data_IF_187917597300
#
_entry.id   IF_187917597300
#
_cell.length_a   1.000
_cell.length_b   1.000
_cell.length_c   1.000
_cell.angle_alpha   90.00
_cell.angle_beta   90.00
_cell.angle_gamma   90.00
#
_symmetry.space_group_name_H-M   'P 1'
#
loop_
_entity.id
_entity.type
_entity.pdbx_description
1 polymer ?
#
# COMPACT_ATOMS: atom_id res chain seq x y z
N UNK A 1 27.66 -48.03 40.38
CA UNK A 1 26.06 -48.46 40.05
C UNK A 1 25.62 -47.15 39.84
N UNK A 2 25.24 -46.61 38.79
CA UNK A 2 23.95 -45.98 38.16
C UNK A 2 23.71 -44.16 39.58
N UNK A 3 24.12 -43.75 37.82
CA UNK A 3 22.97 -42.18 38.14
C UNK A 3 23.22 -41.90 36.48
N UNK A 4 22.13 -41.34 36.18
CA UNK A 4 21.59 -39.99 35.31
C UNK A 4 21.56 -40.47 33.52
N UNK A 5 20.27 -40.99 33.15
CA UNK A 5 20.02 -40.43 32.30
C UNK A 5 18.34 -40.91 31.53
N UNK A 6 17.15 -40.53 32.23
CA UNK A 6 16.31 -41.11 31.91
C UNK A 6 15.54 -39.29 31.03
N UNK A 7 14.08 -39.83 30.08
CA UNK A 7 14.04 -38.92 29.38
C UNK A 7 14.55 -39.13 27.94
N UNK A 8 14.25 -40.00 26.79
CA UNK A 8 13.48 -39.81 25.97
C UNK A 8 12.91 -41.06 25.25
N UNK A 9 11.36 -41.19 25.01
CA UNK A 9 11.07 -42.65 24.53
C UNK A 9 9.21 -42.61 24.75
N UNK A 10 9.24 -41.39 23.54
CA UNK A 10 7.86 -41.97 22.43
C UNK A 10 7.50 -40.78 21.16
N UNK A 11 7.75 -41.92 20.27
CA UNK A 11 7.20 -41.56 19.23
C UNK A 11 8.28 -41.33 17.72
N UNK A 12 8.74 -42.00 17.35
CA UNK A 12 9.18 -42.36 15.82
C UNK A 12 8.36 -44.11 15.73
N UNK A 13 7.40 -43.48 14.71
CA UNK A 13 6.87 -44.39 13.62
C UNK A 13 6.90 -43.60 12.60
N UNK A 14 7.24 -44.34 11.42
CA UNK A 14 7.32 -43.63 10.09
C UNK A 14 8.68 -43.46 9.61
N UNK A 15 9.51 -43.91 9.15
CA UNK A 15 9.96 -43.30 7.90
C UNK A 15 10.95 -44.57 7.63
N UNK A 16 10.21 -45.45 6.39
CA UNK A 16 11.02 -46.24 5.72
C UNK A 16 11.13 -45.64 4.31
N UNK A 17 12.11 -45.38 3.91
CA UNK A 17 13.04 -45.10 2.36
C UNK A 17 14.38 -44.48 2.75
N UNK A 18 14.91 -46.11 3.43
CA UNK A 18 16.49 -46.02 3.33
C UNK A 18 16.93 -47.27 2.37
N UNK A 19 17.13 -47.45 1.36
CA UNK A 19 18.14 -48.50 0.28
C UNK A 19 17.45 -48.36 -0.77
N UNK A 20 18.45 -47.73 -2.17
CA UNK A 20 19.54 -48.15 -3.00
C UNK A 20 20.15 -46.83 -3.27
N UNK A 21 21.51 -46.88 -2.84
CA UNK A 21 22.92 -45.90 -3.65
C UNK A 21 23.82 -46.74 -3.00
N UNK A 22 24.41 -47.67 -3.37
CA UNK A 22 25.39 -48.52 -2.85
C UNK A 22 25.75 -48.85 -4.17
N UNK A 23 27.17 -48.22 -4.78
CA UNK A 23 28.28 -48.76 -5.47
C UNK A 23 28.33 -47.59 -6.71
N UNK A 24 28.45 -46.60 -6.25
CA UNK A 24 29.89 -45.52 -7.48
C UNK A 24 30.59 -44.58 -6.51
N UNK A 25 31.84 -44.66 -6.05
CA UNK A 25 32.74 -43.83 -5.36
C UNK A 25 32.64 -42.36 -4.48
N UNK A 26 32.62 -42.99 -3.29
CA UNK A 26 32.56 -41.90 -2.46
C UNK A 26 34.03 -40.72 -2.61
N UNK A 27 33.35 -39.62 -3.31
CA UNK A 27 34.34 -38.26 -3.05
C UNK A 27 33.73 -37.04 -2.86
N UNK A 28 32.34 -37.47 -2.53
CA UNK A 28 31.58 -35.67 -2.87
C UNK A 28 30.20 -35.76 -1.32
N UNK A 29 30.52 -36.84 -0.30
CA UNK A 29 30.03 -36.55 0.92
C UNK A 29 29.93 -34.94 1.40
N UNK A 30 30.68 -33.88 1.41
CA UNK A 30 30.56 -32.97 1.79
C UNK A 30 30.20 -32.17 0.94
N UNK A 31 30.08 -32.05 -0.59
CA UNK A 31 29.33 -31.37 -1.06
C UNK A 31 27.82 -31.37 -1.30
N UNK A 32 27.55 -32.69 -1.46
CA UNK A 32 25.94 -33.23 -1.48
C UNK A 32 24.92 -32.39 0.29
N UNK A 33 26.22 -32.73 1.21
CA UNK A 33 25.44 -32.17 2.41
C UNK A 33 25.10 -30.29 1.86
N UNK A 34 26.04 -29.65 1.64
CA UNK A 34 25.99 -28.59 1.52
C UNK A 34 25.11 -27.91 0.73
N UNK A 35 24.87 -28.48 -0.39
CA UNK A 35 24.32 -28.60 -1.19
C UNK A 35 22.59 -28.86 -1.03
N UNK A 36 22.49 -29.63 -0.30
CA UNK A 36 21.38 -29.82 0.01
C UNK A 36 20.55 -29.10 1.58
N UNK A 37 21.75 -29.06 2.17
CA UNK A 37 21.90 -27.89 3.26
C UNK A 37 21.31 -26.49 2.70
N UNK A 38 22.09 -25.85 1.70
CA UNK A 38 21.43 -24.63 1.07
C UNK A 38 20.21 -25.30 0.36
N UNK A 39 19.98 -26.30 -0.49
CA UNK A 39 18.52 -26.32 -0.78
C UNK A 39 17.48 -26.39 0.11
N UNK A 40 17.85 -26.45 1.65
CA UNK A 40 16.94 -26.91 2.37
C UNK A 40 16.29 -25.32 3.03
N UNK A 41 17.82 -24.53 3.12
CA UNK A 41 17.70 -23.21 3.28
C UNK A 41 16.84 -22.57 2.73
N UNK A 42 17.47 -22.67 1.06
CA UNK A 42 16.29 -21.71 0.37
C UNK A 42 14.61 -22.33 0.52
N UNK A 43 14.47 -23.55 0.70
CA UNK A 43 13.06 -23.56 1.07
C UNK A 43 12.61 -23.22 2.29
N UNK A 44 13.48 -23.14 3.40
CA UNK A 44 13.09 -22.37 4.52
C UNK A 44 12.83 -21.16 4.63
N UNK A 45 13.60 -20.82 3.60
CA UNK A 45 13.40 -18.99 3.58
C UNK A 45 12.19 -18.68 2.62
N UNK A 46 12.49 -19.78 1.33
CA UNK A 46 10.66 -19.39 0.94
C UNK A 46 9.57 -19.70 1.40
N UNK A 47 9.46 -20.65 1.92
CA UNK A 47 8.36 -20.87 3.24
C UNK A 47 8.11 -19.80 4.56
N UNK A 48 9.04 -19.32 4.51
CA UNK A 48 9.16 -17.78 5.33
C UNK A 48 8.74 -16.96 4.84
N UNK A 49 9.21 -16.53 3.85
CA UNK A 49 8.61 -15.49 3.10
C UNK A 49 7.35 -15.93 2.74
N UNK A 50 6.43 -17.04 2.59
CA UNK A 50 5.01 -16.78 1.85
C UNK A 50 4.18 -17.13 2.95
N UNK A 51 4.69 -17.79 4.10
CA UNK A 51 3.73 -17.72 5.32
C UNK A 51 2.26 -18.61 4.90
N UNK A 52 1.46 -18.77 5.51
CA UNK A 52 0.17 -19.30 5.37
C UNK A 52 -0.89 -18.11 4.52
N UNK A 53 -0.81 -18.68 3.08
CA UNK A 53 -0.89 -17.56 2.12
C UNK A 53 -2.82 -17.77 1.91
N UNK A 54 -3.60 -19.00 3.04
CA UNK A 54 -4.60 -18.31 3.53
C UNK A 54 -5.02 -17.84 4.63
N UNK A 55 -4.32 -16.98 5.33
CA UNK A 55 -4.50 -16.37 6.57
C UNK A 55 -5.33 -14.88 6.18
N UNK A 56 -6.46 -15.45 6.94
CA UNK A 56 -7.32 -14.25 6.04
C UNK A 56 -6.69 -12.07 6.66
N UNK A 57 -5.76 -12.04 7.51
CA UNK A 57 -5.00 -11.51 7.97
C UNK A 57 -3.80 -11.13 6.70
N UNK A 58 -4.04 -11.42 5.58
CA UNK A 58 -3.00 -11.32 4.64
C UNK A 58 -3.64 -10.29 3.57
N UNK A 59 -4.64 -10.34 3.72
CA UNK A 59 -5.34 -9.58 2.79
C UNK A 59 -6.47 -8.91 3.19
N UNK A 60 -6.65 -7.28 2.53
CA UNK A 60 -7.27 -6.22 3.45
C UNK A 60 -8.65 -6.64 2.80
N UNK A 61 -9.39 -6.05 3.77
CA UNK A 61 -11.31 -6.49 3.04
C UNK A 61 -11.56 -5.52 2.38
N UNK A 62 -12.13 -5.70 1.49
CA UNK A 62 -13.23 -4.97 0.19
C UNK A 62 -13.94 -3.44 0.85
N UNK A 63 -14.43 -2.72 0.31
CA UNK A 63 -14.98 -1.13 1.07
C UNK A 63 -16.77 -2.27 0.99
N UNK A 64 -17.39 -3.46 0.68
CA UNK A 64 -18.29 -3.85 1.33
C UNK A 64 -18.26 -4.55 2.25
N UNK A 65 -16.98 -4.89 2.71
CA UNK A 65 -16.51 -5.52 3.90
C UNK A 65 -16.39 -7.09 3.48
N UNK A 66 -16.52 -7.45 2.60
CA UNK A 66 -16.09 -8.65 1.50
C UNK A 66 -14.98 -9.52 2.27
N UNK A 67 -14.55 -10.53 2.08
CA UNK A 67 -13.04 -10.98 1.40
C UNK A 67 -12.58 -11.02 0.95
N UNK A 68 -11.26 -10.24 0.81
CA UNK A 68 -10.52 -10.15 -0.44
C UNK A 68 -9.97 -11.93 -0.58
N UNK A 69 -10.12 -12.76 -1.53
CA UNK A 69 -9.40 -13.53 -1.80
C UNK A 69 -8.03 -14.25 -2.26
N UNK A 70 -7.05 -14.70 -1.56
CA UNK A 70 -5.88 -14.82 -1.97
C UNK A 70 -5.72 -15.65 -3.10
N UNK A 71 -5.08 -15.20 -4.06
CA UNK A 71 -4.88 -16.02 -5.58
C UNK A 71 -4.33 -17.12 -5.30
N UNK A 72 -3.38 -17.45 -4.36
CA UNK A 72 -2.88 -18.60 -3.97
C UNK A 72 -3.22 -19.38 -2.75
N UNK A 73 -4.68 -18.82 -2.62
CA UNK A 73 -5.46 -20.17 -1.31
C UNK A 73 -6.02 -20.71 -2.01
N UNK A 74 -6.06 -22.43 -1.21
CA UNK A 74 -7.15 -23.21 -1.61
C UNK A 74 -6.73 -24.07 -2.88
N UNK A 75 -5.97 -23.27 -4.11
CA UNK A 75 -5.79 -23.59 -5.71
C UNK A 75 -4.28 -24.84 -5.25
N UNK A 76 -4.74 -25.56 -5.55
CA UNK A 76 -3.53 -26.52 -6.49
C UNK A 76 -2.73 -25.82 -7.52
N UNK A 77 -1.92 -25.55 -8.24
CA UNK A 77 -0.87 -24.86 -8.66
C UNK A 77 -0.77 -25.52 -10.24
N UNK A 78 -2.43 -25.75 -10.57
CA UNK A 78 -2.47 -26.23 -11.79
C UNK A 78 -3.52 -24.96 -12.83
N UNK A 79 -3.71 -25.25 -14.06
CA UNK A 79 -4.71 -24.45 -14.80
C UNK A 79 -6.13 -24.84 -14.61
N UNK A 80 -6.41 -23.44 -14.73
CA UNK A 80 -8.01 -23.35 -14.53
C UNK A 80 -8.46 -23.68 -15.62
N UNK A 81 -9.98 -24.04 -15.65
CA UNK A 81 -10.71 -24.50 -16.50
C UNK A 81 -11.09 -23.55 -17.70
N UNK A 82 -10.76 -21.78 -17.03
CA UNK A 82 -10.33 -20.91 -18.26
C UNK A 82 -9.60 -21.19 -19.13
N UNK A 83 -8.36 -21.99 -19.00
CA UNK A 83 -6.84 -21.73 -19.79
C UNK A 83 -7.25 -22.90 -20.81
N UNK A 84 -7.01 -22.53 -22.20
CA UNK A 84 -7.11 -23.74 -23.57
C UNK A 84 -6.05 -24.57 -23.03
N UNK A 85 -6.38 -25.62 -24.16
CA UNK A 85 -6.06 -26.77 -23.61
C UNK A 85 -4.20 -27.14 -24.54
N UNK A 86 -4.04 -26.21 -25.12
CA UNK A 86 -2.53 -25.81 -25.39
C UNK A 86 -1.62 -25.05 -24.64
N UNK A 87 -2.07 -24.74 -23.22
CA UNK A 87 -1.27 -24.23 -22.44
C UNK A 87 0.07 -24.06 -22.01
N UNK A 88 0.89 -23.58 -22.22
CA UNK A 88 2.31 -24.03 -21.55
C UNK A 88 3.03 -23.18 -20.30
N UNK A 89 2.89 -23.45 -19.61
CA UNK A 89 3.75 -22.38 -18.40
C UNK A 89 4.91 -22.26 -18.37
N UNK A 90 5.65 -21.17 -18.89
CA UNK A 90 7.18 -20.82 -19.15
C UNK A 90 7.62 -20.67 -17.59
N UNK A 91 9.02 -21.37 -17.22
CA UNK A 91 9.36 -21.42 -16.13
C UNK A 91 11.09 -20.61 -16.75
N UNK A 92 11.01 -19.37 -16.19
CA UNK A 92 12.29 -18.45 -16.64
C UNK A 92 13.66 -19.08 -15.82
N UNK A 93 14.61 -19.21 -16.83
CA UNK A 93 15.96 -19.74 -16.49
C UNK A 93 16.68 -18.72 -15.18
N UNK A 94 17.73 -19.15 -14.66
CA UNK A 94 18.08 -17.76 -14.19
C UNK A 94 18.88 -17.07 -14.85
N UNK A 95 19.53 -16.90 -15.99
CA UNK A 95 19.98 -16.13 -17.32
C UNK A 95 18.57 -15.23 -17.77
N UNK A 96 17.58 -15.85 -17.49
CA UNK A 96 16.36 -14.84 -18.38
C UNK A 96 16.05 -14.24 -16.83
N UNK A 97 15.70 -14.32 -15.99
CA UNK A 97 15.51 -14.01 -14.22
C UNK A 97 16.26 -12.36 -14.62
N UNK A 98 17.70 -12.68 -14.41
CA UNK A 98 18.97 -11.62 -14.97
C UNK A 98 18.45 -10.72 -15.92
N UNK A 99 17.61 -11.44 -16.99
CA UNK A 99 17.28 -10.05 -18.17
C UNK A 99 16.15 -9.42 -17.59
N UNK A 100 15.18 -10.26 -17.08
CA UNK A 100 14.20 -9.34 -15.92
C UNK A 100 14.83 -8.12 -15.26
N UNK A 101 15.29 -9.13 -14.45
CA UNK A 101 15.80 -7.82 -13.36
C UNK A 101 16.74 -6.61 -13.78
N UNK A 102 17.33 -6.98 -15.15
CA UNK A 102 18.05 -5.98 -15.87
C UNK A 102 17.77 -5.35 -16.28
N UNK A 103 16.68 -5.12 -17.22
CA UNK A 103 15.60 -4.00 -17.53
C UNK A 103 15.13 -3.47 -16.53
N UNK A 104 14.91 -3.31 -15.22
CA UNK A 104 14.08 -3.21 -14.11
C UNK A 104 15.41 -2.37 -13.46
N UNK A 105 16.42 -3.17 -13.91
CA UNK A 105 17.22 -2.06 -12.86
C UNK A 105 18.02 -0.91 -13.80
N UNK A 106 17.76 -0.92 -15.14
CA UNK A 106 18.68 0.23 -15.96
C UNK A 106 17.54 1.25 -16.04
N UNK A 107 16.30 1.13 -16.15
CA UNK A 107 15.21 2.00 -15.95
C UNK A 107 15.19 2.91 -14.27
N UNK A 108 15.22 1.89 -13.41
CA UNK A 108 15.23 2.38 -11.76
C UNK A 108 16.51 3.52 -11.89
N UNK A 109 17.88 2.43 -12.77
CA UNK A 109 19.35 3.86 -12.22
C UNK A 109 18.85 5.41 -13.33
N UNK A 110 18.60 4.81 -14.69
CA UNK A 110 17.93 5.92 -15.25
C UNK A 110 17.24 7.17 -14.72
N UNK A 111 16.26 6.52 -14.03
CA UNK A 111 15.43 7.98 -13.49
C UNK A 111 16.07 8.36 -12.09
N UNK A 112 16.71 6.67 -11.64
CA UNK A 112 17.48 7.72 -9.77
C UNK A 112 18.45 8.55 -10.97
N UNK A 113 18.86 8.45 -11.51
CA UNK A 113 20.09 9.26 -11.65
C UNK A 113 19.68 10.57 -12.26
N UNK A 114 18.83 11.14 -12.66
CA UNK A 114 17.86 12.27 -12.93
C UNK A 114 18.71 12.19 -14.30
N UNK A 115 18.97 11.14 -15.47
CA UNK A 115 19.77 11.46 -16.96
C UNK A 115 18.34 11.75 -17.61
N UNK A 116 16.90 11.29 -16.99
CA UNK A 116 15.48 11.53 -17.88
C UNK A 116 15.20 13.21 -17.27
N UNK A 117 15.32 14.07 -18.02
CA UNK A 117 15.46 15.66 -17.72
C UNK A 117 13.05 15.99 -17.34
N UNK A 118 12.92 14.69 -16.95
CA UNK A 118 11.30 14.69 -16.69
C UNK A 118 11.25 14.52 -15.24
N UNK A 119 12.40 13.52 -15.00
CA UNK A 119 12.44 13.08 -13.19
C UNK A 119 13.44 13.67 -12.67
N UNK A 120 13.60 14.45 -10.96
CA UNK A 120 14.43 14.43 -10.30
C UNK A 120 15.58 13.44 -9.96
N UNK A 121 16.80 13.15 -9.86
CA UNK A 121 16.96 11.84 -9.34
C UNK A 121 16.63 11.39 -7.76
N UNK A 122 16.86 10.36 -7.75
CA UNK A 122 16.13 9.00 -6.03
C UNK A 122 17.57 9.08 -5.62
N UNK A 123 17.18 9.35 -4.05
CA UNK A 123 18.45 9.53 -3.62
C UNK A 123 18.28 8.30 -2.53
N UNK A 124 17.39 7.33 -2.68
CA UNK A 124 17.39 5.89 -2.17
C UNK A 124 17.15 4.76 -3.11
N UNK A 125 16.68 4.74 -4.55
CA UNK A 125 16.69 3.84 -4.90
C UNK A 125 16.88 2.55 -4.45
N UNK A 126 16.13 1.37 -4.78
CA UNK A 126 16.80 -0.10 -4.30
C UNK A 126 17.04 -0.54 -5.96
N UNK A 127 18.25 -1.39 -5.51
CA UNK A 127 18.41 -2.51 -6.27
C UNK A 127 17.44 -3.50 -6.34
N UNK A 128 17.02 -3.87 -7.77
CA UNK A 128 15.90 -4.87 -8.01
C UNK A 128 16.33 -6.36 -8.02
N UNK A 129 16.16 -7.21 -7.27
CA UNK A 129 16.60 -8.40 -6.84
C UNK A 129 15.18 -9.78 -7.68
N UNK A 130 15.26 -10.67 -7.65
CA UNK A 130 14.72 -11.85 -8.05
C UNK A 130 13.91 -12.16 -7.01
N UNK A 131 12.82 -12.50 -6.89
CA UNK A 131 12.11 -13.17 -5.49
C UNK A 131 11.23 -14.66 -6.00
N UNK A 132 11.95 -15.36 -5.34
CA UNK A 132 11.36 -16.92 -5.90
C UNK A 132 9.78 -16.80 -5.61
N UNK A 133 9.41 -16.21 -3.85
CA UNK A 133 8.01 -16.28 -3.35
C UNK A 133 6.81 -15.53 -3.89
N UNK A 134 7.73 -14.03 -4.58
CA UNK A 134 6.87 -13.52 -5.53
C UNK A 134 6.42 -13.87 -7.00
N UNK A 135 7.24 -14.79 -7.57
CA UNK A 135 7.24 -15.33 -8.74
C UNK A 135 6.31 -16.50 -8.30
N UNK A 136 6.18 -17.83 -7.05
CA UNK A 136 5.31 -18.56 -6.69
C UNK A 136 4.29 -18.37 -6.44
N UNK A 137 3.85 -16.94 -6.32
CA UNK A 137 2.52 -16.18 -6.39
C UNK A 137 1.88 -16.09 -7.60
N UNK A 138 2.68 -14.76 -8.17
CA UNK A 138 2.36 -14.72 -9.79
C UNK A 138 2.37 -16.18 -10.42
N UNK A 139 2.33 -17.21 -9.85
CA UNK A 139 2.10 -18.05 -10.95
C UNK A 139 0.75 -18.52 -11.10
N UNK A 140 -0.17 -18.70 -9.75
CA UNK A 140 -1.53 -18.47 -9.75
C UNK A 140 -2.56 -17.71 -10.27
N UNK A 141 -1.61 -16.17 -10.61
CA UNK A 141 -2.30 -15.33 -11.75
C UNK A 141 -2.25 -15.88 -13.18
N UNK A 142 -1.15 -16.45 -13.50
CA UNK A 142 -1.18 -16.59 -15.19
C UNK A 142 -2.12 -18.14 -15.42
N UNK A 143 -1.75 -18.97 -14.33
CA UNK A 143 -2.74 -20.27 -14.51
C UNK A 143 -3.77 -20.03 -15.18
N UNK A 144 -4.83 -19.21 -14.87
CA UNK A 144 -6.05 -18.40 -15.06
C UNK A 144 -6.05 -17.86 -16.65
N UNK A 145 -5.07 -17.96 -16.80
CA UNK A 145 -4.96 -17.63 -18.09
C UNK A 145 -5.90 -16.31 -18.96
N UNK A 146 -5.98 -15.64 -17.60
CA UNK A 146 -7.50 -14.30 -18.03
C UNK A 146 -5.92 -13.33 -17.57
N UNK A 147 -6.75 -12.17 -18.51
CA UNK A 147 -5.67 -10.71 -18.78
C UNK A 147 -6.08 -10.05 -17.60
N UNK A 148 -6.60 -10.50 -16.24
CA UNK A 148 -7.25 -9.65 -15.34
C UNK A 148 -5.84 -9.50 -14.02
N UNK A 149 -6.34 -8.52 -13.01
CA UNK A 149 -5.39 -8.53 -11.89
C UNK A 149 -6.43 -9.55 -10.64
N UNK A 150 -5.89 -10.24 -9.94
CA UNK A 150 -6.32 -10.63 -8.99
C UNK A 150 -6.40 -9.86 -7.65
N UNK A 151 -7.26 -10.28 -6.68
CA UNK A 151 -7.56 -9.76 -5.71
C UNK A 151 -6.50 -9.53 -4.99
N UNK A 152 -5.98 -9.95 -4.20
CA UNK A 152 -4.86 -10.18 -2.93
C UNK A 152 -3.65 -11.36 -4.11
N UNK A 153 -2.75 -11.08 -3.81
CA UNK A 153 -1.33 -11.80 -3.78
C UNK A 153 -0.18 -11.30 -2.87
N UNK A 154 -0.45 -11.11 -1.64
CA UNK A 154 0.32 -10.76 -0.51
C UNK A 154 1.16 -11.77 -0.06
N UNK A 155 2.50 -11.67 0.63
CA UNK A 155 2.82 -12.93 1.24
C UNK A 155 3.30 -11.99 2.61
N UNK A 156 3.74 -13.31 3.72
CA UNK A 156 3.72 -12.91 5.23
C UNK A 156 5.01 -11.76 5.24
N UNK A 157 6.45 -12.20 4.21
CA UNK A 157 7.04 -11.00 3.55
C UNK A 157 6.81 -9.53 3.35
N UNK A 158 6.11 -10.11 2.19
CA UNK A 158 5.14 -8.91 1.11
C UNK A 158 4.02 -8.47 1.41
N UNK A 159 3.72 -7.80 2.53
CA UNK A 159 1.82 -7.78 2.83
C UNK A 159 1.82 -6.76 2.29
N UNK A 160 2.25 -6.12 0.99
CA UNK A 160 1.33 -4.79 0.36
C UNK A 160 1.71 -5.06 -1.59
N UNK A 161 1.94 -6.28 -1.66
CA UNK A 161 2.26 -6.66 -3.41
C UNK A 161 1.77 -6.02 -4.19
N UNK A 162 2.51 -5.29 -5.07
CA UNK A 162 2.26 -4.50 -6.31
C UNK A 162 2.36 -5.85 -7.54
N UNK A 163 1.82 -5.49 -8.59
CA UNK A 163 1.29 -6.07 -10.16
C UNK A 163 1.33 -5.80 -11.08
N UNK A 164 2.64 -6.28 -12.17
CA UNK A 164 2.43 -5.79 -13.64
C UNK A 164 1.86 -6.83 -14.12
N UNK A 165 1.16 -6.58 -15.28
CA UNK A 165 0.44 -7.65 -16.28
C UNK A 165 0.80 -7.36 -17.84
N UNK A 166 1.04 -8.31 -18.33
CA UNK A 166 1.53 -7.68 -20.15
C UNK A 166 0.70 -9.19 -20.71
N UNK A 167 0.42 -9.01 -22.06
CA UNK A 167 -0.17 -9.57 -23.00
C UNK A 167 0.30 -9.39 -24.21
N UNK A 168 1.14 -9.94 -25.21
CA UNK A 168 1.17 -10.14 -26.47
C UNK A 168 0.33 -11.07 -27.42
N UNK A 169 -0.27 -10.66 -28.23
CA UNK A 169 -0.93 -11.51 -29.18
C UNK A 169 0.00 -11.85 -30.52
N UNK A 170 0.13 -12.75 -31.45
CA UNK A 170 0.91 -12.85 -32.18
C UNK A 170 0.53 -13.95 -33.55
N UNK A 171 0.49 -14.14 -34.52
CA UNK A 171 -0.15 -15.37 -35.95
C UNK A 171 1.18 -16.49 -35.73
N UNK A 172 2.35 -15.77 -35.85
CA UNK A 172 3.39 -17.65 -35.38
C UNK A 172 3.56 -17.77 -33.82
N UNK A 173 4.00 -19.24 -33.85
CA UNK A 173 4.53 -18.96 -32.42
C UNK A 173 5.74 -18.43 -32.59
N UNK A 174 6.35 -18.72 -31.03
CA UNK A 174 7.86 -18.06 -31.19
C UNK A 174 8.54 -19.21 -31.27
N UNK A 175 9.62 -19.04 -32.88
CA UNK A 175 10.59 -20.06 -32.98
C UNK A 175 11.23 -20.82 -32.36
N UNK A 176 12.10 -19.73 -31.30
CA UNK A 176 12.94 -20.28 -30.43
C UNK A 176 12.53 -19.74 -28.76
N UNK A 177 13.45 -19.77 -27.89
CA UNK A 177 13.43 -19.60 -26.76
C UNK A 177 13.99 -18.04 -26.63
N UNK A 178 14.80 -17.47 -27.40
CA UNK A 178 15.72 -15.97 -27.42
C UNK A 178 13.98 -15.55 -28.18
N UNK A 179 13.58 -15.44 -29.26
CA UNK A 179 11.98 -14.82 -29.93
C UNK A 179 11.23 -14.88 -28.61
N UNK A 180 10.78 -15.90 -27.69
CA UNK A 180 9.84 -15.84 -26.78
C UNK A 180 10.39 -15.06 -25.68
N UNK A 181 11.55 -14.71 -25.53
CA UNK A 181 11.79 -13.67 -24.45
C UNK A 181 12.15 -12.27 -24.80
N UNK A 182 12.34 -12.67 -25.75
CA UNK A 182 11.95 -10.74 -26.51
C UNK A 182 10.59 -10.56 -26.46
N UNK A 183 9.45 -11.44 -26.70
CA UNK A 183 7.61 -10.92 -26.57
C UNK A 183 8.04 -10.34 -24.89
N UNK A 184 8.56 -10.86 -24.03
CA UNK A 184 8.42 -10.77 -22.68
C UNK A 184 9.03 -9.35 -22.11
N UNK A 185 10.24 -9.19 -22.83
CA UNK A 185 11.15 -7.99 -22.65
C UNK A 185 10.62 -7.03 -23.40
N UNK A 186 9.78 -7.15 -24.09
CA UNK A 186 9.05 -5.99 -25.17
C UNK A 186 7.89 -5.74 -24.02
N UNK A 187 7.02 -6.71 -23.62
CA UNK A 187 6.12 -6.30 -22.77
C UNK A 187 6.86 -5.69 -21.24
N UNK A 188 7.72 -5.19 -20.87
CA UNK A 188 8.52 -4.48 -19.89
C UNK A 188 9.10 -4.04 -20.33
N UNK A 189 9.43 -3.52 -21.57
CA UNK A 189 9.69 -2.11 -22.00
C UNK A 189 8.11 -1.19 -22.12
N UNK A 190 7.20 -1.80 -22.70
CA UNK A 190 5.65 -1.09 -22.94
C UNK A 190 5.15 -0.75 -21.17
N UNK A 191 5.98 -1.17 -20.25
CA UNK A 191 5.47 -0.95 -19.15
C UNK A 191 6.34 0.31 -18.78
N UNK A 192 7.66 0.44 -19.35
CA UNK A 192 8.58 1.29 -18.95
C UNK A 192 8.04 2.85 -19.91
N UNK A 193 7.75 2.89 -21.44
CA UNK A 193 6.98 3.58 -22.15
C UNK A 193 6.38 4.77 -21.63
N UNK A 194 5.28 4.08 -20.08
CA UNK A 194 4.55 4.78 -19.63
C UNK A 194 5.02 5.89 -19.28
N UNK A 195 6.21 6.22 -18.92
CA UNK A 195 7.23 7.27 -18.59
C UNK A 195 6.90 8.31 -19.03
N UNK A 196 6.31 7.93 -20.88
CA UNK A 196 5.99 9.72 -21.28
C UNK A 196 4.74 10.29 -21.00
N UNK A 197 4.35 9.40 -20.16
CA UNK A 197 2.58 10.24 -19.74
C UNK A 197 3.18 10.61 -18.09
N UNK A 198 3.92 10.39 -17.54
CA UNK A 198 4.03 10.71 -16.32
C UNK A 198 5.42 11.77 -16.17
N UNK A 199 4.99 12.59 -14.91
CA UNK A 199 6.31 13.69 -15.02
C UNK A 199 6.30 13.91 -13.35
N UNK A 200 6.76 14.43 -12.82
CA UNK A 200 7.48 14.80 -11.61
C UNK A 200 6.30 15.33 -10.62
N UNK A 201 5.28 15.07 -10.86
CA UNK A 201 4.16 15.46 -9.89
C UNK A 201 3.41 14.31 -9.52
N UNK A 202 3.15 13.43 -10.45
CA UNK A 202 3.32 11.75 -10.23
C UNK A 202 4.15 11.06 -9.16
N UNK A 203 5.25 11.38 -9.40
CA UNK A 203 6.36 10.57 -8.57
C UNK A 203 6.21 11.15 -7.12
N UNK A 204 6.29 12.70 -7.18
CA UNK A 204 6.23 13.30 -5.71
C UNK A 204 4.98 13.14 -4.88
N UNK A 205 3.80 12.52 -5.54
CA UNK A 205 2.35 12.21 -5.06
C UNK A 205 1.72 11.39 -6.31
N UNK A 206 1.78 9.78 -6.12
CA UNK A 206 1.44 8.84 -6.73
C UNK A 206 -0.56 9.24 -6.65
N UNK A 207 -0.90 9.34 -7.79
CA UNK A 207 -2.53 9.30 -8.06
C UNK A 207 -2.54 8.67 -9.38
N UNK A 208 -3.36 7.69 -9.54
CA UNK A 208 -3.99 7.44 -11.11
C UNK A 208 -3.95 8.32 -12.10
N UNK A 209 -3.43 8.65 -13.43
CA UNK A 209 -3.79 9.44 -14.79
C UNK A 209 -5.43 9.75 -14.65
N UNK A 210 -5.31 11.29 -14.77
CA UNK A 210 -6.78 11.48 -14.67
C UNK A 210 -7.60 11.23 -16.11
N UNK A 211 -6.92 10.86 -16.83
CA UNK A 211 -7.33 10.33 -18.36
C UNK A 211 -7.17 8.60 -17.94
N UNK A 212 -8.26 8.13 -17.55
CA UNK A 212 -8.60 6.25 -17.30
C UNK A 212 -7.88 5.45 -18.50
N UNK A 213 -7.55 5.68 -19.73
CA UNK A 213 -7.55 5.71 -20.87
C UNK A 213 -5.73 5.38 -20.84
N UNK A 214 -5.30 6.32 -20.10
CA UNK A 214 -3.83 6.37 -19.70
C UNK A 214 -3.20 5.44 -18.79
N UNK A 215 -2.17 4.91 -18.90
CA UNK A 215 -1.59 3.78 -17.92
C UNK A 215 -0.78 4.54 -17.30
N UNK A 216 0.15 4.37 -16.21
CA UNK A 216 1.14 5.30 -15.22
C UNK A 216 1.85 4.00 -14.43
N UNK A 217 0.73 3.72 -13.75
CA UNK A 217 0.98 2.31 -12.69
C UNK A 217 2.09 1.26 -13.23
N UNK A 218 2.07 0.78 -14.30
CA UNK A 218 3.44 -0.49 -14.19
C UNK A 218 4.58 0.68 -14.49
N UNK A 219 4.78 1.55 -14.99
CA UNK A 219 5.83 2.45 -14.73
C UNK A 219 6.50 2.95 -13.19
N UNK A 220 5.18 3.57 -12.34
CA UNK A 220 5.48 4.16 -11.36
C UNK A 220 6.39 2.26 -10.06
N UNK A 221 5.10 1.72 -9.93
CA UNK A 221 5.57 0.65 -9.45
C UNK A 221 7.22 0.05 -9.55
N UNK A 222 7.44 -0.02 -11.07
CA UNK A 222 9.30 -0.39 -11.52
C UNK A 222 9.79 0.47 -10.91
N UNK A 223 9.44 1.86 -10.57
CA UNK A 223 10.58 2.96 -10.17
C UNK A 223 9.89 3.13 -8.85
N UNK A 224 9.73 2.57 -8.04
CA UNK A 224 8.91 2.84 -6.48
C UNK A 224 10.28 2.52 -5.70
N UNK A 225 11.26 3.76 -4.92
CA UNK A 225 12.55 3.67 -4.47
C UNK A 225 12.69 2.34 -3.32
N UNK A 226 11.30 2.34 -2.41
CA UNK A 226 11.37 0.96 -1.58
C UNK A 226 10.57 -0.21 -2.07
N UNK A 227 11.21 -0.57 -3.04
CA UNK A 227 10.88 -1.69 -4.10
C UNK A 227 12.23 -2.52 -4.41
N UNK A 228 12.77 -3.46 -3.01
CA UNK A 228 14.10 -4.35 -3.71
C UNK A 228 13.65 -5.49 -4.76
N UNK A 229 12.73 -6.11 -4.55
CA UNK A 229 12.00 -7.44 -5.00
C UNK A 229 11.29 -7.28 -6.54
N UNK A 230 11.59 -8.22 -7.40
CA UNK A 230 9.98 -8.69 -8.39
C UNK A 230 10.40 -10.04 -8.88
N UNK A 231 9.21 -10.84 -8.33
CA UNK A 231 9.09 -11.97 -9.44
C UNK A 231 8.26 -12.49 -9.92
N UNK A 232 8.04 -12.79 -10.95
CA UNK A 232 7.26 -13.15 -12.79
C UNK A 232 7.07 -14.15 -12.98
N UNK A 233 6.02 -14.43 -13.58
CA UNK A 233 5.51 -16.03 -13.55
C UNK A 233 4.96 -15.64 -15.27
N UNK A 234 4.82 -16.69 -16.44
CA UNK A 234 4.53 -16.77 -17.53
C UNK A 234 3.76 -17.69 -18.07
N UNK A 235 2.68 -17.78 -19.08
CA UNK A 235 2.48 -18.55 -19.31
C UNK A 235 2.12 -18.62 -21.47
N UNK A 236 2.69 -18.92 -22.21
CA UNK A 236 1.77 -19.22 -23.72
C UNK A 236 0.75 -20.01 -23.97
N UNK A 237 -0.12 -19.98 -24.91
CA UNK A 237 -1.13 -20.48 -25.30
C UNK A 237 -1.46 -19.98 -26.51
N UNK A 238 -2.19 -21.01 -27.23
CA UNK A 238 -2.63 -20.73 -28.70
C UNK A 238 -4.49 -20.50 -28.53
N UNK A 239 -5.07 -19.50 -28.91
CA UNK A 239 -6.47 -19.51 -28.80
C UNK A 239 -7.20 -18.52 -30.22
N UNK A 240 -8.16 -19.11 -30.53
CA UNK A 240 -8.38 -17.91 -31.73
C UNK A 240 -7.73 -18.00 -32.90
N UNK A 241 -6.76 -18.62 -33.51
CA UNK A 241 -5.66 -18.98 -34.38
C UNK A 241 -4.36 -17.95 -34.13
N UNK A 242 -4.01 -17.35 -33.09
CA UNK A 242 -3.45 -16.55 -32.81
C UNK A 242 -2.66 -17.18 -31.68
N UNK A 243 -1.10 -17.34 -31.15
CA UNK A 243 -0.40 -17.18 -30.13
C UNK A 243 -0.34 -16.30 -28.38
N UNK A 244 -0.73 -16.17 -28.25
CA UNK A 244 -0.53 -15.21 -27.05
C UNK A 244 0.62 -15.87 -25.46
N UNK A 245 1.40 -14.66 -25.49
CA UNK A 245 2.20 -14.63 -24.02
C UNK A 245 2.00 -13.67 -23.36
N UNK A 246 1.67 -14.42 -22.10
CA UNK A 246 0.65 -13.31 -20.72
C UNK A 246 1.48 -13.69 -19.47
N UNK A 247 2.73 -12.63 -18.92
CA UNK A 247 3.36 -12.33 -17.77
C UNK A 247 3.01 -11.43 -17.02
N UNK A 248 2.85 -12.06 -15.84
CA UNK A 248 2.62 -11.56 -14.39
C UNK A 248 3.71 -11.43 -13.60
N UNK A 249 4.25 -10.15 -13.53
CA UNK A 249 5.30 -9.90 -12.18
C UNK A 249 4.72 -9.26 -10.72
N UNK A 250 4.68 -9.98 -10.06
CA UNK A 250 4.87 -8.99 -8.70
C UNK A 250 5.70 -8.41 -8.21
N UNK A 251 5.44 -7.52 -7.26
CA UNK A 251 6.62 -6.73 -6.77
C UNK A 251 6.45 -6.51 -5.02
N UNK A 252 7.42 -6.75 -4.53
CA UNK A 252 7.80 -6.62 -3.05
C UNK A 252 6.54 -5.36 -2.43
N UNK A 253 6.61 -4.33 -3.00
CA UNK A 253 5.87 -3.08 -2.40
C UNK A 253 4.76 -2.76 -3.67
N UNK A 254 3.95 -1.59 -3.96
CA UNK A 254 2.93 -1.56 -4.48
C UNK A 254 2.80 0.27 -4.80
N UNK A 255 2.35 0.63 -5.32
CA UNK A 255 2.26 2.28 -5.54
C UNK A 255 0.86 2.20 -4.45
N UNK A 256 1.02 3.37 -3.97
CA UNK A 256 0.28 3.72 -2.98
C UNK A 256 -0.58 5.38 -3.34
N UNK A 257 -1.49 5.28 -2.97
CA UNK A 257 -2.23 6.82 -3.53
C UNK A 257 -1.63 7.95 -2.36
N UNK A 258 -1.18 9.01 -2.82
CA UNK A 258 -0.80 10.53 -1.85
C UNK A 258 -0.10 9.97 -1.66
N UNK A 259 1.03 9.03 -1.94
CA UNK A 259 2.17 8.73 -1.54
C UNK A 259 3.49 8.85 -2.37
N UNK A 260 4.77 9.48 -2.15
CA UNK A 260 5.97 9.77 -3.05
C UNK A 260 6.33 8.21 -3.90
N UNK A 261 6.19 8.14 -5.39
CA UNK A 261 6.95 6.84 -5.80
C UNK A 261 8.37 6.50 -5.27
N UNK A 262 9.26 7.52 -5.32
CA UNK A 262 10.38 8.10 -5.00
C UNK A 262 10.88 9.16 -4.09
N UNK A 263 11.63 9.20 -2.77
CA UNK A 263 12.67 10.42 -2.42
C UNK A 263 13.13 11.27 -3.52
N UNK A 264 13.00 12.82 -3.85
CA UNK A 264 14.29 13.08 -4.91
C UNK A 264 15.29 13.33 -3.67
N UNK A 265 16.52 13.48 -4.68
CA UNK A 265 17.93 13.69 -3.94
C UNK A 265 19.21 13.61 -4.44
N UNK A 266 20.41 13.68 -4.47
CA UNK A 266 21.37 13.38 -4.87
C UNK A 266 21.01 11.58 -5.19
N UNK A 267 21.66 11.17 -6.06
CA UNK A 267 21.69 9.85 -6.36
C UNK A 267 22.69 8.81 -5.17
N UNK A 268 22.17 7.73 -5.12
CA UNK A 268 22.80 7.25 -3.71
C UNK A 268 22.83 8.00 -2.35
N UNK A 269 22.49 9.17 -1.66
CA UNK A 269 22.65 10.01 -0.64
C UNK A 269 22.00 9.45 0.03
N UNK A 270 21.05 8.46 0.20
CA UNK A 270 19.73 8.24 1.24
C UNK A 270 20.59 6.86 1.74
N UNK A 271 21.06 5.87 0.80
CA UNK A 271 21.49 4.45 0.37
C UNK A 271 22.57 4.51 1.72
N UNK A 272 22.28 3.49 2.91
CA UNK A 272 23.00 3.17 4.21
C UNK A 272 24.54 2.42 3.56
N UNK A 273 24.44 1.28 2.80
CA UNK A 273 25.29 0.30 2.08
C UNK A 273 26.15 0.84 0.98
N UNK A 274 25.80 2.68 0.49
CA UNK A 274 26.57 3.11 -0.89
C UNK A 274 25.78 2.75 -1.50
N UNK A 275 26.24 3.28 -2.87
CA UNK A 275 25.63 2.59 -4.30
C UNK A 275 26.28 1.29 -4.72
N UNK A 276 25.43 0.74 -5.71
CA UNK A 276 26.07 -0.28 -6.38
C UNK A 276 26.75 -0.03 -7.82
N UNK A 277 28.03 -0.89 -7.68
CA UNK A 277 29.04 -0.78 -8.10
C UNK A 277 28.79 -0.52 -10.08
N UNK A 278 27.90 -1.42 -10.91
CA UNK A 278 27.27 -1.80 -11.98
C UNK A 278 26.08 -0.19 -12.44
N UNK A 279 25.48 -0.04 -11.41
CA UNK A 279 24.37 0.93 -11.36
C UNK A 279 24.49 1.79 -10.24
N UNK A 280 25.20 2.99 -10.85
CA UNK A 280 25.86 3.74 -9.67
C UNK A 280 24.74 4.20 -9.57
N UNK A 281 23.58 4.71 -9.51
CA UNK A 281 22.22 5.57 -9.32
C UNK A 281 21.74 5.16 -7.86
N UNK A 282 21.59 3.29 -7.84
CA UNK A 282 21.16 2.26 -7.01
C UNK A 282 21.77 2.22 -6.09
N UNK A 283 21.13 2.21 -4.97
CA UNK A 283 21.91 1.56 -3.77
C UNK A 283 22.53 -0.20 -3.46
N UNK A 284 23.63 -0.30 -3.07
CA UNK A 284 23.91 -1.66 -3.34
C UNK A 284 23.23 -2.47 -2.73
N UNK A 285 23.36 -3.79 -3.74
CA UNK A 285 22.82 -4.88 -3.52
C UNK A 285 22.27 -5.70 -2.14
N UNK A 286 23.03 -5.55 -0.91
CA UNK A 286 23.87 -5.16 0.41
C UNK A 286 22.58 -4.60 0.94
N UNK A 287 22.09 -3.08 0.54
CA UNK A 287 21.22 -2.21 1.25
C UNK A 287 19.71 -3.27 1.70
N UNK A 288 19.08 -2.53 3.08
CA UNK A 288 17.87 -3.20 3.63
C UNK A 288 17.03 -2.47 3.45
N UNK A 289 15.96 -2.57 3.02
CA UNK A 289 14.33 -2.27 3.11
C UNK A 289 13.60 -2.90 4.15
N UNK A 290 12.78 -2.21 5.08
CA UNK A 290 12.12 -2.56 6.56
C UNK A 290 10.43 -2.75 5.66
N UNK A 291 10.38 -3.54 5.12
CA UNK A 291 9.36 -3.95 4.38
C UNK A 291 8.16 -4.15 4.98
N UNK A 292 8.02 -4.71 6.60
CA UNK A 292 7.49 -4.92 6.82
C UNK A 292 7.16 -3.55 8.09
N UNK A 293 7.54 -2.50 7.89
CA UNK A 293 7.71 -1.08 8.39
C UNK A 293 6.91 -0.06 7.56
N UNK A 294 6.34 -0.80 6.15
CA UNK A 294 5.02 0.19 5.57
C UNK A 294 3.72 0.61 6.19
N UNK A 295 3.04 -0.03 7.31
CA UNK A 295 2.57 0.02 8.35
C UNK A 295 3.29 0.88 9.48
N UNK A 296 4.57 1.51 9.37
CA UNK A 296 5.11 1.91 10.16
C UNK A 296 5.71 3.14 10.02
N UNK A 297 5.82 3.51 8.60
CA UNK A 297 6.24 5.16 8.07
C UNK A 297 4.59 5.91 7.82
N UNK A 298 3.54 4.77 7.79
CA UNK A 298 1.94 5.14 8.32
C UNK A 298 1.80 5.51 9.43
N UNK A 299 2.31 4.94 10.22
CA UNK A 299 1.77 4.95 11.62
C UNK A 299 3.05 5.51 12.74
N UNK A 300 4.54 5.16 12.39
CA UNK A 300 5.37 5.90 13.32
C UNK A 300 6.30 7.40 13.04
N UNK A 301 5.86 8.07 11.45
CA UNK A 301 5.96 9.07 11.81
C UNK A 301 5.18 10.01 12.34
N UNK A 302 4.07 9.56 12.98
CA UNK A 302 2.83 9.95 13.69
C UNK A 302 3.19 9.35 15.25
N UNK A 303 4.09 8.64 15.69
CA UNK A 303 4.20 8.11 17.17
C UNK A 303 5.56 8.40 17.61
N UNK A 304 6.56 8.54 16.68
CA UNK A 304 8.01 8.83 17.60
C UNK A 304 8.08 10.28 18.08
N UNK A 305 7.29 11.33 17.83
CA UNK A 305 6.62 12.62 18.14
C UNK A 305 6.43 12.91 19.51
N UNK A 306 5.22 11.65 19.91
CA UNK A 306 4.55 11.70 21.31
C UNK A 306 5.52 10.80 22.17
N UNK A 307 6.24 10.01 22.10
CA UNK A 307 6.53 9.62 23.07
C UNK A 307 7.79 10.14 24.20
N UNK A 308 8.32 11.46 23.54
CA UNK A 308 9.65 12.02 24.68
C UNK A 308 8.44 13.33 24.87
N UNK A 309 7.52 13.83 24.61
CA UNK A 309 6.93 14.89 25.38
C UNK A 309 5.94 13.59 26.38
N UNK A 310 5.67 13.06 26.52
CA UNK A 310 4.60 12.68 27.25
C UNK A 310 5.56 12.08 28.68
N UNK A 311 6.74 11.33 28.64
CA UNK A 311 7.78 11.31 30.05
C UNK A 311 7.82 13.03 30.50
N UNK A 312 7.79 13.84 29.69
CA UNK A 312 8.17 15.29 30.45
C UNK A 312 6.52 15.92 30.87
N UNK A 313 5.31 15.51 29.99
CA UNK A 313 4.14 15.67 30.28
C UNK A 313 3.67 14.85 31.79
N UNK A 314 3.56 13.61 32.02
CA UNK A 314 3.63 13.12 33.13
C UNK A 314 3.69 13.18 34.25
N UNK A 315 5.20 13.92 34.47
CA UNK A 315 5.69 14.56 35.91
C UNK A 315 4.79 15.19 36.18
N UNK A 316 4.75 16.47 35.30
CA UNK A 316 3.69 18.43 35.52
C UNK A 316 2.68 18.25 35.61
N UNK A 317 1.72 17.51 34.35
CA UNK A 317 0.30 17.06 34.41
C UNK A 317 -0.87 16.32 35.74
N UNK A 318 -0.14 15.73 36.42
CA UNK A 318 -0.18 14.95 37.41
C UNK A 318 -0.82 15.74 38.16
N UNK A 319 -0.49 17.30 38.56
CA UNK A 319 -0.88 17.66 39.83
C UNK A 319 -1.98 19.01 39.16
N UNK A 320 -2.13 19.30 37.94
CA UNK A 320 -2.97 20.50 37.49
C UNK A 320 -4.50 20.30 36.95
N UNK A 321 -5.13 19.02 36.54
CA UNK A 321 -6.15 18.90 36.03
C UNK A 321 -7.12 18.04 37.20
N UNK A 322 -7.90 18.92 38.01
CA UNK A 322 -9.47 19.03 38.63
C UNK A 322 -9.71 19.82 37.93
N UNK A 323 -10.46 19.97 36.47
CA UNK A 323 -11.44 21.53 36.62
C UNK A 323 -12.40 20.75 34.91
N UNK A 324 -13.38 20.67 34.49
CA UNK A 324 -14.75 21.28 35.34
C UNK A 324 -15.56 20.58 33.89
N UNK A 325 -16.55 20.38 34.16
CA UNK A 325 -17.07 20.03 33.81
C UNK A 325 -18.17 20.98 32.49
N UNK A 326 -18.40 21.25 31.39
CA UNK A 326 -19.30 22.69 30.47
C UNK A 326 -20.85 22.44 30.94
N UNK A 327 -21.32 23.81 31.50
CA UNK A 327 -22.28 23.94 31.88
C UNK A 327 -23.49 23.70 30.17
N UNK A 328 -23.40 22.97 29.59
CA UNK A 328 -24.15 22.85 28.39
C UNK A 328 -25.85 23.47 28.52
N UNK A 329 -26.49 24.24 29.19
CA UNK A 329 -27.78 24.32 29.57
C UNK A 329 -27.55 26.27 30.26
N UNK A 330 -26.24 26.86 29.39
CA UNK A 330 -25.89 27.72 29.47
C UNK A 330 -26.86 28.46 28.43
N UNK A 331 -27.78 29.76 28.51
CA UNK A 331 -28.35 30.10 27.67
C UNK A 331 -27.83 31.28 26.54
N UNK A 332 -26.48 31.95 27.34
CA UNK A 332 -25.31 32.33 26.40
C UNK A 332 -25.08 31.91 25.26
N UNK A 333 -24.54 30.82 25.22
CA UNK A 333 -24.15 29.83 23.83
C UNK A 333 -24.99 29.15 22.86
N UNK A 334 -26.45 29.64 22.71
CA UNK A 334 -27.34 29.55 21.87
C UNK A 334 -27.95 30.61 21.42
N UNK A 335 -27.81 32.13 22.08
CA UNK A 335 -28.59 33.38 21.78
C UNK A 335 -30.12 33.31 22.52
N UNK A 336 -30.72 32.58 23.76
CA UNK A 336 -31.60 32.19 23.80
C UNK A 336 -31.91 30.96 23.44
N UNK A 337 -31.67 30.29 22.52
CA UNK A 337 -32.56 28.70 22.09
C UNK A 337 -31.43 27.84 23.04
N UNK A 338 -31.97 26.65 22.93
CA UNK A 338 -31.70 25.40 24.28
C UNK A 338 -30.65 24.58 22.99
N UNK A 339 -29.29 24.95 24.17
CA UNK A 339 -28.45 23.56 23.35
C UNK A 339 -28.83 22.69 23.07
N UNK A 340 -28.16 21.62 22.13
CA UNK A 340 -28.89 20.43 21.85
C UNK A 340 -28.07 18.95 22.90
N UNK A 341 -27.20 19.84 23.93
CA UNK A 341 -26.76 18.56 24.72
C UNK A 341 -27.14 19.16 25.99
N UNK A 342 -28.02 20.06 26.12
CA UNK A 342 -28.74 20.82 28.05
C UNK A 342 -29.57 19.57 27.96
N UNK A 343 -29.33 18.98 29.14
CA UNK A 343 -30.64 18.04 29.71
C UNK A 343 -30.69 16.69 28.74
N UNK A 344 -29.97 16.35 27.70
CA UNK A 344 -29.54 15.50 26.49
C UNK A 344 -28.92 13.96 27.49
N UNK A 345 -29.66 12.86 27.31
CA UNK A 345 -29.12 11.95 28.40
C UNK A 345 -27.94 11.17 27.31
N UNK A 346 -28.10 11.76 25.99
CA UNK A 346 -27.00 11.12 25.00
C UNK A 346 -27.88 9.41 24.31
N UNK A 347 -28.88 9.52 24.82
CA UNK A 347 -29.61 8.64 24.15
C UNK A 347 -30.54 8.57 22.83
N UNK A 348 -31.08 8.02 22.30
CA UNK A 348 -31.95 8.18 20.74
C UNK A 348 -33.26 8.46 21.66
N UNK A 349 -33.72 9.70 20.62
CA UNK A 349 -34.96 9.87 21.25
C UNK A 349 -36.20 8.26 20.62
N UNK A 350 -37.43 8.62 21.64
CA UNK A 350 -38.45 7.80 21.35
C UNK A 350 -38.97 7.87 19.99
N UNK A 351 -39.12 8.61 19.03
CA UNK A 351 -39.64 9.31 17.88
C UNK A 351 -38.63 8.23 17.03
N UNK A 352 -37.40 7.51 17.43
CA UNK A 352 -36.42 7.29 16.26
C UNK A 352 -36.75 5.50 16.66
N UNK A 353 -36.48 4.76 15.06
CA UNK A 353 -36.84 3.47 15.14
C UNK A 353 -35.97 2.54 16.20
N UNK A 354 -36.71 1.55 16.34
CA UNK A 354 -36.11 0.29 16.74
C UNK A 354 -35.06 0.12 16.82
N UNK A 355 -34.67 -0.72 15.35
CA UNK A 355 -33.02 -1.08 15.34
C UNK A 355 -31.92 0.23 14.98
N UNK A 356 -32.60 1.16 15.17
CA UNK A 356 -31.47 2.12 15.28
C UNK A 356 -29.94 1.69 16.38
N UNK A 357 -29.13 2.37 15.56
CA UNK A 357 -27.72 1.96 16.34
C UNK A 357 -26.71 3.10 15.81
N UNK A 358 -26.19 3.55 16.80
CA UNK A 358 -24.57 4.38 17.02
C UNK A 358 -23.79 4.06 16.50
N UNK A 359 -23.31 4.10 15.14
CA UNK A 359 -21.52 3.77 14.91
C UNK A 359 -20.80 4.25 14.93
N UNK A 360 -19.92 3.10 16.09
CA UNK A 360 -18.91 3.98 16.63
C UNK A 360 -17.49 3.73 15.80
N UNK A 361 -17.15 5.12 15.26
CA UNK A 361 -16.59 4.72 14.15
C UNK A 361 -14.75 4.44 14.73
N UNK A 362 -14.53 3.55 13.84
CA UNK A 362 -13.44 3.64 13.74
C UNK A 362 -12.06 5.06 13.83
N UNK A 363 -10.73 4.68 14.23
CA UNK A 363 -9.84 5.51 14.19
C UNK A 363 -9.55 6.26 12.60
N UNK A 364 -9.68 4.73 11.73
CA UNK A 364 -9.20 4.80 10.55
C UNK A 364 -10.46 5.84 9.83
N UNK A 365 -11.81 5.43 9.94
CA UNK A 365 -12.85 6.21 9.52
C UNK A 365 -12.97 7.27 10.02
N UNK A 366 -12.77 7.69 11.31
CA UNK A 366 -12.55 9.16 11.65
C UNK A 366 -11.40 9.84 10.60
N UNK A 367 -10.01 9.43 10.78
CA UNK A 367 -9.35 10.13 9.73
C UNK A 367 -9.73 10.02 8.23
N UNK A 368 -10.31 9.29 7.70
CA UNK A 368 -11.02 9.45 6.29
C UNK A 368 -11.84 10.25 6.23
N UNK A 369 -12.95 10.81 7.19
CA UNK A 369 -13.83 11.65 7.12
C UNK A 369 -12.96 12.71 7.24
N UNK A 370 -11.74 13.23 8.28
CA UNK A 370 -10.85 14.45 8.08
C UNK A 370 -10.02 14.40 7.13
N UNK A 371 -9.78 13.45 6.48
CA UNK A 371 -9.08 13.85 4.95
C UNK A 371 -9.70 14.06 4.00
N UNK A 372 -10.93 13.55 3.49
CA UNK A 372 -11.82 14.18 2.85
C UNK A 372 -12.29 15.48 3.19
N UNK A 373 -12.53 15.77 4.28
CA UNK A 373 -12.76 17.13 4.96
C UNK A 373 -12.16 18.05 4.13
N UNK A 374 -10.95 18.16 4.54
CA UNK A 374 -9.15 18.74 4.07
C UNK A 374 -9.36 19.03 2.58
N UNK A 375 -9.35 17.66 2.17
CA UNK A 375 -9.36 17.37 0.46
C UNK A 375 -10.57 18.02 0.20
N UNK A 376 -11.64 18.25 0.04
CA UNK A 376 -13.05 18.60 -0.99
C UNK A 376 -13.03 20.23 -0.32
N UNK A 377 -12.59 20.88 0.82
CA UNK A 377 -12.29 22.21 0.31
C UNK A 377 -11.13 22.79 -0.88
N UNK A 378 -10.43 21.70 -1.81
CA UNK A 378 -9.70 22.88 -3.10
C UNK A 378 -10.85 22.12 -4.05
N UNK A 379 -12.35 21.27 -4.07
CA UNK A 379 -12.90 20.91 -5.19
C UNK A 379 -14.39 21.79 -5.01
N UNK A 380 -14.80 22.70 -6.37
CA UNK A 380 -15.99 23.17 -6.02
C UNK A 380 -17.15 22.67 -7.03
N UNK A 381 -17.03 21.23 -8.06
CA UNK A 381 -17.68 20.93 -8.87
C UNK A 381 -18.49 20.18 -8.47
N UNK A 382 -18.76 19.83 -7.42
CA UNK A 382 -19.85 18.38 -7.39
C UNK A 382 -20.85 18.76 -5.94
N UNK A 383 -20.68 19.89 -5.19
CA UNK A 383 -21.80 20.53 -4.66
C UNK A 383 -23.07 21.02 -4.89
N UNK A 384 -24.00 20.61 -4.39
CA UNK A 384 -25.61 21.36 -4.90
C UNK A 384 -26.02 21.95 -3.61
N UNK A 385 -25.03 21.86 -2.99
CA UNK A 385 -25.86 23.10 -1.65
C UNK A 385 -24.84 23.94 -0.98
N UNK A 386 -24.76 25.09 -1.31
CA UNK A 386 -23.82 26.18 -0.71
C UNK A 386 -23.21 26.30 0.39
N UNK A 387 -24.49 26.21 0.96
CA UNK A 387 -24.75 25.98 3.20
C UNK A 387 -23.01 24.98 3.17
N UNK A 388 -23.44 23.40 2.90
CA UNK A 388 -22.42 22.65 3.62
C UNK A 388 -21.06 22.88 3.17
N UNK A 389 -21.37 23.34 1.52
CA UNK A 389 -19.63 23.76 0.98
C UNK A 389 -19.04 24.68 1.64
N UNK A 390 -20.09 26.06 1.75
CA UNK A 390 -19.20 27.37 2.66
C UNK A 390 -19.05 26.73 4.13
N UNK A 391 -19.74 25.86 4.63
CA UNK A 391 -19.17 25.62 6.03
C UNK A 391 -18.02 24.78 6.47
N UNK A 392 -17.85 24.16 5.17
CA UNK A 392 -16.44 23.23 4.73
C UNK A 392 -15.49 23.77 4.23
N UNK A 393 -15.70 25.16 4.03
CA UNK A 393 -14.58 25.99 3.59
C UNK A 393 -14.30 27.29 4.28
N UNK A 394 -15.23 27.28 5.58
CA UNK A 394 -14.92 28.37 6.92
C UNK A 394 -13.80 27.86 7.08
N UNK A 395 -12.52 29.10 7.34
CA UNK A 395 -11.02 29.19 7.72
C UNK A 395 -10.86 28.88 8.93
N UNK A 396 -11.98 29.28 10.00
CA UNK A 396 -12.23 29.39 11.37
C UNK A 396 -12.73 27.89 11.57
N UNK A 397 -13.44 27.06 10.42
CA UNK A 397 -13.56 25.78 11.25
C UNK A 397 -12.37 24.49 10.95
N UNK A 398 -12.05 25.26 12.05
CA UNK A 398 -10.44 24.71 12.79
C UNK A 398 -10.59 22.79 13.12
N UNK A 399 -11.63 22.68 13.66
CA UNK A 399 -12.16 21.33 14.10
C UNK A 399 -13.51 20.66 13.71
N UNK A 400 -13.27 19.47 13.57
CA UNK A 400 -15.04 18.97 13.04
C UNK A 400 -14.95 18.04 13.63
N UNK A 401 -15.80 17.35 14.60
CA UNK A 401 -16.54 16.13 14.94
C UNK A 401 -17.34 15.53 14.73
N UNK A 402 -17.61 13.92 14.64
CA UNK A 402 -18.96 13.57 13.65
C UNK A 402 -19.49 12.44 14.46
N UNK A 403 -20.73 12.26 14.04
CA UNK A 403 -21.13 11.33 14.70
C UNK A 403 -22.21 10.24 13.31
N UNK A 404 -22.18 9.21 13.30
CA UNK A 404 -22.85 8.28 12.61
C UNK A 404 -24.08 7.25 13.08
N UNK A 405 -25.14 7.17 12.36
CA UNK A 405 -26.45 6.65 13.02
C UNK A 405 -26.85 5.70 12.07
N UNK A 406 -27.42 4.37 11.90
CA UNK A 406 -28.10 3.74 11.39
C UNK A 406 -29.72 3.43 12.03
N UNK A 407 -30.48 2.98 10.76
CA UNK A 407 -31.77 2.77 11.22
C UNK A 407 -32.47 2.45 10.11
N UNK A 408 -33.75 1.67 9.87
CA UNK A 408 -34.50 1.62 9.22
C UNK A 408 -35.94 2.19 9.02
N UNK A 409 -36.08 3.53 8.20
CA UNK A 409 -37.12 4.59 7.71
C UNK A 409 -37.63 3.90 6.20
N UNK A 410 -39.01 3.06 6.28
CA UNK A 410 -38.99 2.16 4.31
C UNK A 410 -37.90 1.75 4.19
N UNK A 411 -37.02 2.27 4.26
CA UNK A 411 -35.38 1.61 3.77
C UNK A 411 -33.93 1.41 4.94
N UNK A 412 -32.97 0.91 4.51
CA UNK A 412 -32.02 1.26 5.13
C UNK A 412 -31.42 2.48 5.25
N UNK A 413 -31.52 3.54 6.20
CA UNK A 413 -31.08 4.72 5.89
C UNK A 413 -30.07 5.24 7.11
N UNK A 414 -28.77 5.89 6.85
CA UNK A 414 -27.76 6.49 7.69
C UNK A 414 -27.79 7.44 7.49
N UNK A 415 -27.65 8.41 9.25
CA UNK A 415 -27.51 9.35 9.34
C UNK A 415 -26.55 10.08 9.69
N UNK A 416 -25.83 11.34 9.02
CA UNK A 416 -24.01 11.06 9.26
C UNK A 416 -24.94 12.60 9.65
N UNK A 417 -23.74 13.42 10.63
CA UNK A 417 -23.58 14.46 11.39
C UNK A 417 -22.25 14.83 12.08
N UNK A 418 -22.01 15.68 11.55
CA UNK A 418 -20.87 16.79 12.05
C UNK A 418 -20.67 17.75 12.45
N UNK A 419 -20.64 18.13 13.72
CA UNK A 419 -19.88 19.50 13.98
C UNK A 419 -18.95 20.28 13.61
N UNK A 420 -18.80 21.62 13.36
CA UNK A 420 -17.76 22.76 13.51
C UNK A 420 -17.33 23.59 14.32
N UNK A 421 -15.77 23.42 14.31
CA UNK A 421 -15.80 24.59 15.32
C UNK A 421 -16.42 26.19 15.58
N UNK A 422 -16.77 26.62 14.10
CA UNK A 422 -17.27 27.57 13.27
C UNK A 422 -18.05 27.02 12.44
N UNK A 423 -19.17 28.07 12.38
CA UNK A 423 -20.33 28.04 11.88
C UNK A 423 -20.55 29.05 10.64
N UNK A 424 -21.33 28.77 9.67
CA UNK A 424 -21.48 29.69 8.48
C UNK A 424 -22.55 30.86 9.13
N UNK A 425 -22.13 32.48 9.18
CA UNK A 425 -22.30 33.36 9.78
C UNK A 425 -22.70 34.43 8.89
N UNK A 426 -24.59 34.52 9.09
CA UNK A 426 -24.73 35.63 7.78
C UNK A 426 -24.15 36.88 7.70
N UNK A 427 -23.54 37.33 6.84
CA UNK A 427 -23.18 38.51 6.34
C UNK A 427 -21.29 38.46 6.69
N UNK A 428 -20.92 37.35 7.38
CA UNK A 428 -19.51 37.42 7.47
C UNK A 428 -18.94 36.32 6.34
N UNK A 429 -17.82 36.85 6.34
CA UNK A 429 -16.69 36.25 4.94
C UNK A 429 -16.27 34.78 5.78
N UNK A 430 -16.17 33.90 4.47
CA UNK A 430 -16.02 32.37 4.78
C UNK A 430 -14.78 31.97 5.37
N UNK A 431 -13.78 32.80 3.92
CA UNK A 431 -12.51 32.91 4.50
C UNK A 431 -12.02 34.28 4.06
N UNK A 432 -10.56 34.43 4.26
CA UNK A 432 -9.94 35.79 3.87
C UNK A 432 -9.29 35.72 2.44
N UNK A 433 -9.79 36.32 1.75
CA UNK A 433 -8.80 36.15 0.39
C UNK A 433 -7.71 36.68 0.27
N UNK A 434 -7.02 35.54 -0.29
CA UNK A 434 -5.45 35.81 -0.72
C UNK A 434 -5.05 35.08 -1.17
N UNK A 435 -3.14 35.25 -1.41
CA UNK A 435 -2.50 33.98 -1.97
C UNK A 435 -2.47 32.87 -0.88
N UNK A 436 -2.19 31.29 -1.09
CA UNK A 436 -2.15 30.00 -0.63
C UNK A 436 -1.30 30.66 0.70
N UNK A 437 -1.99 30.39 1.98
CA UNK A 437 -1.49 30.49 3.34
C UNK A 437 -0.51 31.71 3.61
N UNK A 438 -0.89 32.87 2.79
CA UNK A 438 -0.37 34.51 2.86
C UNK A 438 -0.63 34.90 4.59
N UNK A 439 -1.48 34.38 4.97
CA UNK A 439 -2.02 34.77 6.72
C UNK A 439 -1.80 33.76 7.61
N UNK A 440 -1.23 32.57 7.06
CA UNK A 440 -0.52 32.15 8.11
C UNK A 440 1.03 32.37 8.74
N UNK A 441 1.13 32.23 10.42
CA UNK A 441 1.70 32.76 11.34
C UNK A 441 2.83 31.58 11.36
N UNK A 442 2.59 30.00 11.55
CA UNK A 442 3.59 29.55 11.11
C UNK A 442 3.61 28.41 9.98
N UNK A 443 3.57 29.26 8.77
CA UNK A 443 3.47 29.01 7.67
C UNK A 443 2.65 27.41 7.44
N UNK A 444 2.73 27.25 6.35
CA UNK A 444 2.27 26.07 5.36
C UNK A 444 2.24 24.69 6.12
N UNK A 445 1.22 23.86 5.74
CA UNK A 445 0.91 22.67 6.18
C UNK A 445 2.12 21.74 4.81
N UNK A 446 2.66 20.61 5.37
CA UNK A 446 3.67 19.92 4.56
C UNK A 446 2.87 19.28 3.75
N UNK A 447 1.71 18.64 3.93
CA UNK A 447 0.56 18.09 3.25
C UNK A 447 -0.35 19.05 2.45
N UNK A 448 -0.32 19.72 2.91
CA UNK A 448 -1.79 20.80 2.38
C UNK A 448 -1.18 22.14 1.87
N UNK A 449 -0.17 22.23 0.87
CA UNK A 449 0.48 23.43 1.21
C UNK A 449 -0.25 24.50 0.80
N UNK A 450 -1.81 24.65 0.31
CA UNK A 450 -2.62 25.51 0.79
C UNK A 450 -3.51 25.89 1.76
N UNK A 451 -3.31 25.61 3.02
CA UNK A 451 -3.63 25.04 4.39
C UNK A 451 -2.63 25.71 5.63
N UNK A 452 -3.12 26.37 6.75
CA UNK A 452 -1.78 26.73 7.55
C UNK A 452 -1.57 25.51 8.13
N UNK A 453 0.30 25.68 8.86
CA UNK A 453 0.42 24.59 9.96
C UNK A 453 -0.80 24.01 10.69
N UNK A 454 -0.56 22.64 11.14
CA UNK A 454 -1.55 22.17 11.73
C UNK A 454 -1.57 22.83 13.76
N UNK A 455 0.00 23.57 13.69
CA UNK A 455 -0.35 24.31 15.13
C UNK A 455 -0.63 25.81 14.92
N UNK A 456 -1.28 26.22 13.42
CA UNK A 456 -1.46 27.43 13.82
C UNK A 456 -2.62 28.05 14.70
N UNK A 457 -2.36 29.50 15.27
CA UNK A 457 -2.98 29.41 16.68
C UNK A 457 -4.02 30.20 15.84
N UNK A 458 -5.82 29.41 15.69
CA UNK A 458 -6.76 30.07 14.85
C UNK A 458 -7.52 30.15 16.03
N UNK A 459 -8.06 31.41 16.34
CA UNK A 459 -9.21 31.67 17.09
C UNK A 459 -10.92 31.17 16.50
N UNK A 460 -11.20 30.33 16.49
CA UNK A 460 -12.62 29.81 15.89
C UNK A 460 -13.66 30.57 16.19
N UNK A 461 -13.49 31.48 17.18
CA UNK A 461 -14.62 32.59 17.56
C UNK A 461 -14.08 34.30 17.05
N UNK A 462 -13.50 34.31 16.16
CA UNK A 462 -12.57 35.63 15.85
C UNK A 462 -13.57 36.24 14.74
N UNK A 463 -14.43 36.92 15.05
CA UNK A 463 -15.46 37.78 13.64
C UNK A 463 -14.37 39.38 12.92
N UNK A 464 -13.89 38.50 11.79
CA UNK A 464 -13.71 39.95 10.83
C UNK A 464 -14.41 40.02 9.65
#
# INVERSE_FOLDING_TARGET
MMRNRLILLLIITTLGCQTTLINLGMKNKGLVSEFLDNLLMKKKELNESLGDLCDENLCELADDGSRREHVACIKNNNYESSCPVETTFIDFKLEERKVITGLHNEIRNLIASGQNERFKSAQRMAFMKWSKSLTYVSSFNVLKCEFSHDRCRNTKRYKYSGQNLGIRQTSNRAANRTELMNHFSDLIRLWIEENKYCNQSFIDFFEPHPNTSIQIGHFTVMVRDENPYVGCSAVEYFLDNDWFYMIACNYATNNFHSEGVYVPGKSCSGCHTGCHANYTALCSQNETYLLCDIKIRVIYKRQKMKFLEKIFVLLVTGWIYLADAQNYCDSSLCSGSSHIACRHSGLFSYTCPADRHLIRLSRDQKQTILNTHNFLRFMPEHLHDIGHFTQMAYDRATHVGCAFARYTDSYKTGLFACNYASGNIKGYKIYKCGSPASGCLFGKNPSYPALCNVNEPIDPNQIY
#
